data_IF_683368707052
#
_entry.id   IF_683368707052
#
_cell.length_a   1.000
_cell.length_b   1.000
_cell.length_c   1.000
_cell.angle_alpha   90.00
_cell.angle_beta   90.00
_cell.angle_gamma   90.00
#
_symmetry.space_group_name_H-M   'P 1'
#
loop_
_entity.id
_entity.type
_entity.pdbx_description
1 polymer ?
#
# COMPACT_ATOMS: atom_id res chain seq x y z
N UNK A 1 -32.82 -30.06 -29.42
CA UNK A 1 -32.41 -28.70 -28.59
C UNK A 1 -33.13 -28.87 -27.32
N UNK A 2 -32.21 -29.30 -25.96
CA UNK A 2 -32.49 -29.27 -25.07
C UNK A 2 -33.40 -28.12 -24.69
N UNK A 3 -34.92 -28.53 -24.20
CA UNK A 3 -35.75 -26.60 -23.37
C UNK A 3 -34.91 -26.23 -22.29
N UNK A 4 -35.32 -24.71 -22.51
CA UNK A 4 -34.80 -23.69 -21.49
C UNK A 4 -34.55 -24.17 -19.77
N UNK A 5 -36.33 -24.64 -19.50
CA UNK A 5 -36.38 -25.19 -18.61
C UNK A 5 -35.33 -26.65 -17.98
N UNK A 6 -34.67 -27.42 -19.24
CA UNK A 6 -33.69 -28.68 -19.22
C UNK A 6 -32.06 -28.14 -18.65
N UNK A 7 -31.84 -27.12 -19.31
CA UNK A 7 -30.88 -26.45 -18.77
C UNK A 7 -30.76 -25.72 -17.58
N UNK A 8 -31.91 -25.13 -17.21
CA UNK A 8 -31.21 -24.87 -15.50
C UNK A 8 -31.77 -25.84 -14.85
N UNK A 9 -32.20 -26.43 -14.84
CA UNK A 9 -32.45 -27.84 -13.55
C UNK A 9 -30.98 -28.73 -13.70
N UNK A 10 -30.10 -28.73 -14.88
CA UNK A 10 -28.81 -29.10 -15.28
C UNK A 10 -28.04 -28.03 -14.17
N UNK A 11 -28.09 -26.35 -14.82
CA UNK A 11 -27.23 -25.91 -13.89
C UNK A 11 -27.52 -25.93 -12.42
N UNK A 12 -28.66 -25.81 -12.15
CA UNK A 12 -29.10 -25.93 -10.39
C UNK A 12 -28.09 -27.52 -10.15
N UNK A 13 -28.31 -28.67 -11.04
CA UNK A 13 -27.73 -30.17 -9.93
C UNK A 13 -26.64 -29.76 -10.16
N UNK A 14 -25.65 -28.85 -10.78
CA UNK A 14 -24.53 -28.76 -11.28
C UNK A 14 -23.77 -28.03 -10.21
N UNK A 15 -24.07 -27.14 -10.09
CA UNK A 15 -23.82 -25.93 -8.50
C UNK A 15 -23.98 -26.94 -7.60
N UNK A 16 -24.97 -27.24 -7.25
CA UNK A 16 -24.92 -28.76 -6.02
C UNK A 16 -24.18 -29.80 -5.82
N UNK A 17 -23.56 -30.02 -7.04
CA UNK A 17 -22.72 -31.11 -6.80
C UNK A 17 -21.20 -30.30 -6.89
N UNK A 18 -21.05 -29.46 -7.53
CA UNK A 18 -19.85 -28.69 -6.74
C UNK A 18 -19.69 -27.91 -5.64
N UNK A 19 -20.93 -27.38 -4.77
CA UNK A 19 -20.98 -27.05 -3.73
C UNK A 19 -20.25 -28.18 -2.57
N UNK A 20 -21.34 -29.81 -3.04
CA UNK A 20 -21.25 -30.74 -2.59
C UNK A 20 -19.36 -31.10 -2.11
N UNK A 21 -19.01 -31.46 -3.55
CA UNK A 21 -17.42 -31.60 -3.96
C UNK A 21 -16.44 -30.55 -2.93
N UNK A 22 -16.81 -29.37 -2.78
CA UNK A 22 -15.93 -28.21 -2.34
C UNK A 22 -16.00 -28.48 -0.95
N UNK A 23 -17.24 -28.65 0.09
CA UNK A 23 -17.41 -29.12 0.91
C UNK A 23 -16.69 -30.60 1.51
N UNK A 24 -17.18 -31.44 0.91
CA UNK A 24 -15.97 -33.12 1.38
C UNK A 24 -14.55 -32.73 1.08
N UNK A 25 -14.06 -31.92 0.30
CA UNK A 25 -12.44 -31.31 -0.13
C UNK A 25 -12.12 -30.81 1.33
N UNK A 26 -13.03 -29.92 1.46
CA UNK A 26 -13.07 -29.32 2.98
C UNK A 26 -13.06 -29.51 3.96
N UNK A 27 -13.55 -30.37 4.44
CA UNK A 27 -14.03 -31.35 5.47
C UNK A 27 -12.56 -32.86 5.34
N UNK A 28 -11.73 -32.77 4.34
CA UNK A 28 -11.10 -33.95 4.31
C UNK A 28 -9.96 -32.92 4.63
N UNK A 29 -9.16 -31.76 4.16
CA UNK A 29 -8.45 -31.02 4.63
C UNK A 29 -8.57 -30.56 6.10
N UNK A 30 -9.91 -30.73 6.60
CA UNK A 30 -9.70 -30.29 8.05
C UNK A 30 -9.78 -31.40 8.89
N UNK A 31 -10.18 -32.37 8.49
CA UNK A 31 -9.74 -33.55 9.24
C UNK A 31 -8.38 -34.47 8.56
N UNK A 32 -7.65 -33.47 7.92
CA UNK A 32 -5.86 -34.10 7.83
C UNK A 32 -5.27 -33.81 8.59
N UNK A 33 -4.37 -34.80 9.68
CA UNK A 33 -2.90 -34.55 11.17
C UNK A 33 -2.26 -33.27 9.89
N UNK A 34 -1.86 -33.80 8.75
CA UNK A 34 -0.50 -33.47 8.02
C UNK A 34 -1.25 -32.13 7.69
N UNK A 35 -2.30 -31.42 7.02
CA UNK A 35 -2.97 -30.32 6.84
C UNK A 35 -2.37 -29.06 8.20
N UNK A 36 -3.47 -29.81 9.20
CA UNK A 36 -3.83 -29.11 10.46
C UNK A 36 -2.34 -28.51 11.30
N UNK A 37 -1.07 -29.25 11.32
CA UNK A 37 0.00 -29.28 11.35
C UNK A 37 0.91 -28.01 10.68
N UNK A 38 0.53 -28.29 9.62
CA UNK A 38 0.96 -27.60 8.26
C UNK A 38 0.63 -26.04 8.94
N UNK A 39 -1.07 -26.04 9.11
CA UNK A 39 -1.62 -24.31 9.52
C UNK A 39 -0.81 -23.81 10.53
N UNK A 40 -1.08 -24.93 11.96
CA UNK A 40 -0.18 -24.85 12.80
C UNK A 40 1.08 -23.94 12.89
N UNK A 41 1.87 -24.45 12.39
CA UNK A 41 3.20 -23.90 12.23
C UNK A 41 3.51 -23.13 11.14
N UNK A 42 2.25 -22.56 10.34
CA UNK A 42 2.17 -21.06 10.09
C UNK A 42 1.95 -19.92 10.59
N UNK A 43 0.74 -20.67 11.72
CA UNK A 43 0.74 -19.49 12.83
C UNK A 43 1.62 -19.04 13.56
N UNK A 44 2.29 -20.65 14.02
CA UNK A 44 3.35 -20.04 14.50
C UNK A 44 4.41 -19.22 13.91
N UNK A 45 4.86 -19.14 13.16
CA UNK A 45 5.76 -18.15 12.19
C UNK A 45 5.08 -17.70 11.55
N UNK A 46 4.20 -16.95 11.46
CA UNK A 46 3.54 -15.82 11.35
C UNK A 46 3.39 -14.66 12.56
N UNK A 47 3.37 -15.24 13.70
CA UNK A 47 3.19 -14.69 15.05
C UNK A 47 4.84 -14.29 15.01
N UNK A 48 5.92 -15.14 15.09
CA UNK A 48 6.96 -14.84 15.00
C UNK A 48 7.60 -13.72 13.92
N UNK A 49 6.98 -14.02 13.32
CA UNK A 49 7.35 -12.76 12.12
C UNK A 49 6.68 -11.43 12.39
N UNK A 50 5.72 -11.29 12.89
CA UNK A 50 5.38 -10.12 13.38
C UNK A 50 5.68 -9.68 14.45
N UNK A 51 6.10 -10.56 15.75
CA UNK A 51 6.81 -9.92 17.03
C UNK A 51 8.41 -9.43 16.53
N UNK A 52 8.72 -9.93 15.41
CA UNK A 52 10.05 -9.77 14.79
C UNK A 52 9.76 -8.05 14.43
N UNK A 53 9.08 -8.09 13.21
CA UNK A 53 8.05 -6.40 12.42
C UNK A 53 8.29 -5.62 13.72
N UNK A 54 7.21 -6.36 14.94
CA UNK A 54 7.55 -5.00 15.75
C UNK A 54 8.43 -4.67 17.09
N UNK A 55 9.31 -5.55 17.36
CA UNK A 55 10.68 -5.28 17.72
C UNK A 55 11.43 -4.43 16.57
N UNK A 56 11.37 -4.81 15.54
CA UNK A 56 12.37 -3.86 14.66
C UNK A 56 12.03 -2.57 14.38
N UNK A 57 10.11 -2.59 14.19
CA UNK A 57 9.67 -1.23 14.21
C UNK A 57 9.83 0.02 15.60
N UNK A 58 10.07 -0.43 16.95
CA UNK A 58 10.65 -0.08 18.16
C UNK A 58 12.22 0.26 18.34
N UNK A 59 13.15 -0.49 17.72
CA UNK A 59 14.43 -0.25 17.18
C UNK A 59 14.47 0.76 16.25
N UNK A 60 13.60 0.87 15.18
CA UNK A 60 13.79 1.95 14.42
C UNK A 60 13.12 3.13 14.56
N UNK A 61 12.26 3.12 15.94
CA UNK A 61 11.14 4.17 16.48
C UNK A 61 12.03 5.90 16.04
N UNK A 62 13.57 5.61 16.54
CA UNK A 62 14.03 6.71 16.97
C UNK A 62 14.66 7.49 15.28
N UNK A 63 14.27 6.29 14.68
CA UNK A 63 14.89 6.94 12.82
C UNK A 63 13.39 7.58 12.19
N UNK A 64 12.58 6.72 12.83
CA UNK A 64 11.08 7.04 12.36
C UNK A 64 10.71 8.43 12.13
N UNK A 65 11.08 8.75 14.07
CA UNK A 65 11.10 9.96 14.09
C UNK A 65 11.38 11.22 13.50
N UNK A 66 12.90 10.69 13.52
CA UNK A 66 13.93 11.02 12.65
C UNK A 66 13.28 11.98 10.79
N UNK A 67 12.54 10.94 10.36
CA UNK A 67 12.05 10.66 9.30
C UNK A 67 10.60 11.89 9.34
N UNK A 68 10.61 11.52 9.76
CA UNK A 68 8.90 12.35 10.35
C UNK A 68 9.80 14.41 10.37
N UNK A 69 10.49 14.24 11.12
CA UNK A 69 10.79 15.67 11.28
C UNK A 69 11.56 16.07 10.05
N UNK A 70 12.89 15.22 9.50
CA UNK A 70 13.20 15.51 7.69
C UNK A 70 11.96 15.68 6.78
N UNK A 71 11.17 15.39 6.95
CA UNK A 71 9.85 15.59 6.18
C UNK A 71 9.64 16.81 6.66
N UNK A 72 9.16 17.00 7.34
CA UNK A 72 8.50 18.48 8.12
C UNK A 72 9.72 19.60 7.63
N UNK A 73 10.93 19.36 7.95
CA UNK A 73 11.83 20.75 7.18
C UNK A 73 11.89 20.47 5.91
N UNK A 74 11.89 19.38 5.05
CA UNK A 74 11.81 19.28 3.64
C UNK A 74 10.43 20.26 3.01
N UNK A 75 9.18 20.43 3.79
CA UNK A 75 8.14 20.89 3.42
C UNK A 75 8.01 22.39 3.71
N UNK A 76 8.57 22.73 5.12
CA UNK A 76 8.77 23.71 5.14
C UNK A 76 9.96 24.82 4.23
N UNK A 77 11.07 23.92 3.99
CA UNK A 77 11.67 24.70 2.83
C UNK A 77 11.51 24.83 1.69
N UNK A 78 10.85 23.39 1.25
CA UNK A 78 10.05 23.81 -0.39
C UNK A 78 9.09 25.14 -0.58
N UNK A 79 8.49 25.24 0.82
CA UNK A 79 7.18 26.28 1.20
C UNK A 79 8.01 27.40 0.78
N UNK A 80 9.36 27.88 1.73
CA UNK A 80 10.24 29.43 2.17
C UNK A 80 10.56 29.25 0.17
N UNK A 81 11.18 27.97 -0.05
CA UNK A 81 11.65 28.44 -1.59
C UNK A 81 10.60 28.68 -2.66
N UNK A 82 9.63 28.14 -2.20
CA UNK A 82 8.63 28.76 -2.87
C UNK A 82 7.89 30.48 -3.05
N UNK A 83 8.24 30.70 -1.78
CA UNK A 83 7.49 32.01 -1.65
C UNK A 83 8.95 32.82 -1.69
N UNK A 84 10.24 32.65 -1.54
CA UNK A 84 11.23 33.29 -1.66
C UNK A 84 11.00 33.67 -3.42
N UNK A 85 11.07 32.45 -4.38
CA UNK A 85 10.48 32.40 -6.04
C UNK A 85 9.46 33.22 -6.51
N UNK A 86 8.41 33.30 -5.59
CA UNK A 86 7.33 33.95 -5.43
C UNK A 86 7.46 35.76 -5.13
N UNK A 87 8.21 36.04 -3.96
CA UNK A 87 8.98 37.61 -4.09
C UNK A 87 9.86 38.12 -5.15
N UNK A 88 10.71 37.14 -5.50
CA UNK A 88 11.42 37.55 -6.61
C UNK A 88 11.05 37.73 -7.77
N UNK A 89 9.99 37.20 -8.50
CA UNK A 89 9.10 36.93 -9.23
C UNK A 89 8.34 38.20 -9.59
N UNK A 90 7.65 38.41 -8.11
CA UNK A 90 7.01 39.61 -7.90
C UNK A 90 8.04 41.11 -8.15
N UNK A 91 8.77 41.24 -8.21
CA UNK A 91 10.27 42.13 -7.68
C UNK A 91 10.75 41.85 -9.74
N UNK A 92 10.36 41.29 -10.59
CA UNK A 92 10.27 41.47 -12.06
C UNK A 92 11.84 40.86 -12.07
N UNK A 93 12.38 39.85 -11.39
CA UNK A 93 13.77 39.42 -11.40
C UNK A 93 13.75 37.96 -11.86
N UNK A 94 14.16 37.29 -12.69
CA UNK A 94 14.46 36.23 -13.26
C UNK A 94 14.87 35.22 -12.09
N UNK A 95 13.89 34.35 -12.01
CA UNK A 95 14.76 33.14 -10.92
C UNK A 95 14.83 31.89 -11.58
N UNK A 96 16.31 31.38 -11.23
CA UNK A 96 16.77 30.33 -11.68
C UNK A 96 17.38 29.95 -10.52
N UNK A 97 17.72 28.38 -10.39
CA UNK A 97 18.34 27.68 -9.78
C UNK A 97 18.92 26.55 -10.28
N UNK A 98 20.51 26.20 -9.54
CA UNK A 98 21.39 25.42 -10.49
C UNK A 98 21.60 24.49 -9.38
N UNK A 99 21.64 22.98 -10.24
CA UNK A 99 22.25 22.16 -8.82
C UNK A 99 23.52 21.94 -8.37
N UNK A 100 24.14 20.90 -8.10
CA UNK A 100 25.61 20.37 -7.84
C UNK A 100 26.35 19.99 -9.28
N UNK A 101 25.37 19.71 -10.69
CA UNK A 101 26.16 19.18 -11.89
C UNK A 101 25.47 20.29 -12.35
N UNK A 102 25.30 21.59 -12.39
CA UNK A 102 25.41 22.48 -13.29
C UNK A 102 24.31 22.76 -14.35
N UNK A 103 22.98 21.82 -13.69
CA UNK A 103 21.75 21.82 -14.25
C UNK A 103 21.16 22.89 -13.88
N UNK A 104 20.24 23.87 -15.00
CA UNK A 104 19.73 24.66 -14.43
C UNK A 104 17.87 24.45 -14.54
N UNK A 105 17.22 25.05 -13.69
CA UNK A 105 16.09 24.87 -12.67
C UNK A 105 15.21 26.10 -13.27
N UNK A 106 14.14 26.23 -13.66
CA UNK A 106 12.91 27.05 -13.96
C UNK A 106 11.99 26.94 -13.16
N UNK A 107 11.60 28.10 -12.52
CA UNK A 107 10.27 27.57 -11.11
C UNK A 107 9.12 27.69 -12.28
N UNK A 108 8.46 26.29 -11.88
CA UNK A 108 7.04 26.16 -12.38
C UNK A 108 6.24 26.04 -11.44
N UNK A 109 5.56 27.40 -11.58
CA UNK A 109 4.27 28.06 -10.69
C UNK A 109 2.78 26.86 -10.92
N UNK A 110 2.27 25.94 -9.56
CA UNK A 110 1.28 25.64 -9.83
C UNK A 110 0.91 25.52 -8.43
N UNK A 111 -0.57 26.58 -8.93
CA UNK A 111 -1.48 26.51 -7.47
C UNK A 111 -2.66 25.24 -7.23
N UNK A 112 -2.63 24.91 -5.93
CA UNK A 112 -3.40 23.78 -5.22
C UNK A 112 -4.40 24.23 -4.71
N UNK A 113 -5.14 23.91 -4.45
CA UNK A 113 -6.32 24.65 -3.66
C UNK A 113 -6.51 23.08 -1.98
N UNK A 114 -6.23 23.35 -1.17
CA UNK A 114 -6.56 22.42 0.17
C UNK A 114 -8.19 22.91 0.92
N UNK A 115 -9.01 21.69 1.00
CA UNK A 115 -10.34 21.91 2.10
C UNK A 115 -9.75 22.49 3.16
N UNK A 116 -10.25 23.58 3.77
CA UNK A 116 -10.12 23.45 5.30
C UNK A 116 -11.30 22.71 6.35
#
# INVERSE_FOLDING_TARGET
MPNIQEIFNNIQKSKKEQKEIKSMYRDALSNSSGYQKAVEELNILKEKKKKIEESLRDDFRTEFDKLEVLKADIENDTMLLSDAALSEYIKGKHVEIVDEYENKYEPIFKVQFKKS
#
